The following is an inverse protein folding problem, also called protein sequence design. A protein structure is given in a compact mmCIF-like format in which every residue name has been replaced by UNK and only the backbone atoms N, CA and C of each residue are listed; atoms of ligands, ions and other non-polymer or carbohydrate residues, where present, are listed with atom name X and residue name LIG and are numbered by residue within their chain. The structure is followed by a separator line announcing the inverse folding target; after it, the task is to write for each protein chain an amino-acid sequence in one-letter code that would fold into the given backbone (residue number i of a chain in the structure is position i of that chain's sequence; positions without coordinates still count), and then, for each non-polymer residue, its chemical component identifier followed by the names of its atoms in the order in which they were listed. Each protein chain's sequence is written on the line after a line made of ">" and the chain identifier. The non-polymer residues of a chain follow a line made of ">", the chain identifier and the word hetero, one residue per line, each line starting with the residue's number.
data_IF_550251183896
#
_entry.id   IF_550251183896
#
_cell.length_a   1.000
_cell.length_b   1.000
_cell.length_c   1.000
_cell.angle_alpha   90.00
_cell.angle_beta   90.00
_cell.angle_gamma   90.00
#
_symmetry.space_group_name_H-M   'P 1'
#
loop_
_entity.id
_entity.type
_entity.pdbx_description
1 polymer ?
#
# COMPACT_ATOMS: atom_id res chain seq x y z
N UNK A 1 -24.56 2.98 -14.25
CA UNK A 1 -25.66 3.32 -12.85
C UNK A 1 -24.60 3.79 -11.56
N UNK A 2 -24.43 5.09 -11.51
CA UNK A 2 -23.99 5.63 -10.44
C UNK A 2 -25.04 5.43 -9.45
N UNK A 3 -24.16 5.39 -8.00
CA UNK A 3 -24.56 5.25 -6.67
C UNK A 3 -24.20 5.58 -5.88
N UNK A 4 -24.97 6.98 -5.19
CA UNK A 4 -24.27 8.02 -4.52
C UNK A 4 -24.57 8.00 -3.23
N UNK A 5 -23.63 7.29 -2.09
CA UNK A 5 -23.68 7.14 -0.55
C UNK A 5 -23.24 8.04 0.12
N UNK A 6 -24.35 8.91 0.64
CA UNK A 6 -23.47 9.66 2.50
C UNK A 6 -23.72 9.21 3.20
N UNK A 7 -22.53 9.80 3.92
CA UNK A 7 -22.29 8.89 5.28
C UNK A 7 -21.71 9.80 6.31
N UNK A 8 -22.23 10.30 7.51
CA UNK A 8 -21.81 11.04 8.22
C UNK A 8 -20.04 10.47 9.12
N UNK A 9 -18.92 11.00 8.44
CA UNK A 9 -18.26 10.06 8.83
C UNK A 9 -16.58 11.34 9.10
N UNK A 10 -16.16 11.52 9.67
CA UNK A 10 -15.02 12.63 10.33
C UNK A 10 -13.84 12.61 9.17
N UNK A 11 -13.48 11.58 8.07
CA UNK A 11 -12.81 11.67 7.36
C UNK A 11 -13.30 12.24 5.90
N UNK A 12 -14.99 12.64 5.73
CA UNK A 12 -15.48 13.23 4.42
C UNK A 12 -15.90 14.47 4.67
N UNK A 13 -15.59 15.07 6.37
CA UNK A 13 -15.66 16.26 6.51
C UNK A 13 -15.08 17.18 6.12
N UNK A 14 -13.56 17.10 5.43
CA UNK A 14 -13.23 17.50 5.02
C UNK A 14 -13.16 18.08 3.29
N UNK A 15 -14.14 17.30 3.12
CA UNK A 15 -14.52 17.71 1.14
C UNK A 15 -13.94 16.55 0.43
N UNK A 16 -13.29 15.24 1.05
CA UNK A 16 -13.08 14.22 0.79
C UNK A 16 -14.37 12.96 0.17
N UNK A 17 -14.08 13.16 -1.01
CA UNK A 17 -15.04 12.40 -1.94
C UNK A 17 -14.14 10.93 -2.33
N UNK A 18 -14.68 9.47 -1.65
CA UNK A 18 -14.06 8.30 -2.47
C UNK A 18 -15.30 7.43 -3.59
N UNK A 19 -14.77 7.65 -4.75
CA UNK A 19 -15.36 6.75 -5.55
C UNK A 19 -14.48 5.23 -5.80
N UNK A 20 -15.49 4.24 -4.97
CA UNK A 20 -15.41 2.70 -5.56
C UNK A 20 -15.56 2.29 -7.25
N UNK A 21 -15.08 1.73 -8.02
CA UNK A 21 -14.92 1.74 -9.31
C UNK A 21 -14.77 0.36 -9.66
N UNK A 22 -15.44 -0.19 -10.47
CA UNK A 22 -14.97 -2.09 -11.30
C UNK A 22 -13.69 -2.17 -11.85
N UNK A 23 -13.37 -3.05 -11.37
CA UNK A 23 -11.88 -3.44 -12.06
C UNK A 23 -11.67 -2.95 -13.33
N UNK A 24 -10.84 -3.00 -13.79
CA UNK A 24 -10.29 -2.84 -15.70
C UNK A 24 -10.61 -3.82 -16.39
N UNK A 25 -10.64 -5.32 -15.49
CA UNK A 25 -10.42 -6.63 -16.65
C UNK A 25 -11.78 -6.90 -16.15
N UNK A 26 -13.14 -6.23 -16.15
CA UNK A 26 -14.25 -6.66 -16.03
C UNK A 26 -14.92 -7.23 -17.55
N UNK A 27 -15.42 -7.94 -17.52
CA UNK A 27 -16.35 -8.69 -18.94
C UNK A 27 -17.21 -7.73 -19.81
N UNK A 28 -17.93 -6.49 -18.59
CA UNK A 28 -18.79 -5.59 -19.12
C UNK A 28 -18.18 -4.59 -19.80
N UNK A 29 -17.82 -4.50 -20.76
CA UNK A 29 -17.31 -3.34 -21.60
C UNK A 29 -17.60 -2.01 -21.01
N UNK A 30 -19.02 -1.71 -20.89
CA UNK A 30 -19.43 -0.26 -20.52
C UNK A 30 -19.16 0.11 -19.30
N UNK A 31 -18.69 -1.07 -18.42
CA UNK A 31 -18.30 -0.63 -16.69
C UNK A 31 -16.74 -0.59 -17.44
N UNK A 32 -16.01 -1.06 -18.13
CA UNK A 32 -14.43 -0.59 -18.11
C UNK A 32 -14.60 0.84 -18.46
N UNK A 33 -15.40 1.10 -19.95
CA UNK A 33 -15.08 2.55 -20.31
C UNK A 33 -15.84 3.37 -19.43
N UNK A 34 -16.87 3.11 -19.10
CA UNK A 34 -17.41 4.68 -17.66
C UNK A 34 -16.32 4.45 -16.72
N UNK A 35 -15.69 3.48 -16.34
CA UNK A 35 -14.44 3.60 -15.21
C UNK A 35 -13.23 4.08 -15.82
N UNK A 36 -12.85 4.49 -17.17
CA UNK A 36 -12.03 5.05 -18.10
C UNK A 36 -12.14 6.55 -18.10
N UNK A 37 -13.31 6.28 -18.10
CA UNK A 37 -13.87 7.96 -18.25
C UNK A 37 -13.55 8.68 -16.97
N UNK A 38 -14.22 7.73 -15.84
CA UNK A 38 -14.29 8.52 -14.51
C UNK A 38 -12.83 8.71 -14.25
N UNK A 39 -12.21 7.71 -14.52
CA UNK A 39 -10.48 7.83 -13.62
C UNK A 39 -9.88 8.97 -14.29
N UNK A 40 -10.36 9.33 -15.75
CA UNK A 40 -9.94 10.73 -16.73
C UNK A 40 -10.03 12.04 -16.42
N UNK A 41 -11.39 12.21 -16.00
CA UNK A 41 -11.95 13.44 -16.02
C UNK A 41 -12.65 13.81 -14.55
N UNK A 42 -12.91 12.78 -13.78
CA UNK A 42 -13.79 12.95 -12.41
C UNK A 42 -12.63 13.01 -11.11
N UNK A 43 -11.31 11.81 -11.62
CA UNK A 43 -10.52 11.52 -10.11
C UNK A 43 -9.56 12.86 -10.25
N UNK A 44 -8.90 13.54 -8.67
CA UNK A 44 -8.12 14.58 -8.54
C UNK A 44 -6.94 13.51 -8.34
N UNK A 45 -7.21 12.41 -7.67
CA UNK A 45 -6.13 11.61 -7.52
C UNK A 45 -6.66 10.12 -7.53
N UNK A 46 -5.34 8.96 -7.48
CA UNK A 46 -6.35 7.65 -7.72
C UNK A 46 -4.96 6.34 -6.77
N UNK A 47 -5.95 5.48 -6.36
CA UNK A 47 -5.53 4.58 -4.89
C UNK A 47 -5.76 3.60 -6.36
N UNK A 48 -5.01 2.82 -6.29
CA UNK A 48 -4.55 1.61 -6.96
C UNK A 48 -4.51 0.23 -5.41
N UNK A 49 -5.57 0.08 -5.11
CA UNK A 49 -5.76 -1.15 -4.06
C UNK A 49 -4.72 -2.66 -5.03
N UNK A 50 -3.61 -3.16 -4.29
CA UNK A 50 -3.53 -4.95 -4.56
C UNK A 50 -2.73 -5.66 -3.68
N UNK A 51 -2.67 -6.45 -3.61
CA UNK A 51 -2.46 -8.00 -2.47
C UNK A 51 -0.93 -7.43 -2.16
N UNK A 52 -0.16 -6.88 -1.52
CA UNK A 52 1.44 -6.76 -0.76
C UNK A 52 1.99 -7.98 -1.99
N UNK A 53 1.85 -9.26 -1.87
CA UNK A 53 2.13 -10.53 -2.00
C UNK A 53 2.22 -10.63 -3.90
N UNK A 54 1.27 -9.49 -4.43
CA UNK A 54 1.33 -9.40 -5.88
C UNK A 54 1.35 -8.37 -6.69
N UNK A 55 1.55 -7.14 -5.55
CA UNK A 55 2.01 -5.65 -5.78
C UNK A 55 2.77 -5.73 -6.98
N UNK A 56 4.05 -5.90 -6.53
CA UNK A 56 5.31 -6.12 -7.92
C UNK A 56 4.83 -6.08 -9.21
N UNK A 57 4.16 -8.05 -9.10
CA UNK A 57 3.97 -8.94 -10.18
C UNK A 57 2.69 -8.04 -10.94
N UNK A 58 1.77 -7.80 -10.64
CA UNK A 58 0.10 -7.71 -11.03
C UNK A 58 -0.08 -6.64 -11.79
N UNK A 59 -0.34 -6.99 -13.14
CA UNK A 59 0.03 -6.15 -14.37
C UNK A 59 -1.51 -5.36 -14.22
N UNK A 60 -2.41 -5.58 -13.47
CA UNK A 60 -3.58 -4.66 -13.33
C UNK A 60 -2.82 -3.27 -12.83
N UNK A 61 -2.07 -3.23 -12.09
CA UNK A 61 -1.52 -2.26 -11.34
C UNK A 61 -1.18 -1.40 -12.00
N UNK A 62 -0.19 -1.76 -13.40
CA UNK A 62 0.65 -1.45 -14.35
C UNK A 62 -0.60 -0.94 -15.48
N UNK A 63 -1.28 -1.53 -15.95
CA UNK A 63 -2.68 -1.15 -16.72
C UNK A 63 -3.10 0.16 -15.93
N UNK A 64 -3.62 0.13 -14.88
CA UNK A 64 -4.48 1.24 -14.35
C UNK A 64 -3.61 2.87 -14.07
N UNK A 65 -2.20 2.43 -14.29
CA UNK A 65 -1.27 3.59 -13.75
C UNK A 65 -1.26 3.79 -15.39
N UNK A 66 -1.10 3.52 -16.47
CA UNK A 66 -1.19 3.99 -17.77
C UNK A 66 -2.40 4.72 -18.17
N UNK A 67 -3.40 4.25 -17.64
CA UNK A 67 -4.71 4.91 -17.61
C UNK A 67 -4.92 6.21 -16.81
N UNK A 68 -4.12 6.37 -16.06
CA UNK A 68 -4.41 7.78 -15.05
C UNK A 68 -3.83 8.51 -16.46
N UNK A 69 -4.36 10.12 -15.74
CA UNK A 69 -3.37 11.13 -16.37
C UNK A 69 -2.29 11.69 -15.96
N UNK A 70 -1.02 12.23 -16.76
CA UNK A 70 0.13 12.68 -16.80
C UNK A 70 0.19 13.38 -15.30
N UNK A 71 -0.70 14.36 -15.22
CA UNK A 71 -0.26 15.05 -13.60
C UNK A 71 -1.29 14.99 -12.86
N UNK A 72 -1.41 13.18 -12.31
CA UNK A 72 -2.98 12.79 -11.91
C UNK A 72 -2.09 12.31 -10.72
N UNK A 73 -1.85 12.46 -9.16
CA UNK A 73 -1.04 11.68 -8.63
C UNK A 73 -1.99 10.07 -8.19
N UNK A 74 -0.70 9.11 -8.16
CA UNK A 74 -1.18 7.98 -7.88
C UNK A 74 -0.68 7.42 -6.78
N UNK A 75 -1.14 6.50 -5.98
CA UNK A 75 -1.32 6.00 -4.89
C UNK A 75 -0.76 4.32 -4.77
N UNK A 76 -0.44 3.67 -4.56
CA UNK A 76 -0.42 2.28 -4.21
C UNK A 76 -1.03 1.77 -2.88
N UNK A 77 -2.07 1.05 -2.86
CA UNK A 77 -2.45 0.44 -1.23
C UNK A 77 -1.83 -0.84 -1.47
N UNK A 78 -1.40 -1.26 -0.76
CA UNK A 78 -0.60 -2.72 -0.42
C UNK A 78 -1.14 -3.43 0.74
N UNK A 79 -2.62 -4.14 0.23
CA UNK A 79 -3.36 -4.46 1.56
C UNK A 79 -2.61 -5.51 2.08
N UNK A 80 -3.60 -6.31 3.13
CA UNK A 80 -2.44 -7.86 3.88
C UNK A 80 -1.08 -7.88 4.00
N UNK A 81 -0.78 -6.59 4.35
CA UNK A 81 0.64 -6.37 4.94
C UNK A 81 0.75 -7.29 5.73
N UNK A 82 0.28 -7.85 7.06
CA UNK A 82 0.36 -8.72 7.87
C UNK A 82 0.90 -9.88 7.39
N UNK A 83 0.33 -10.67 6.61
CA UNK A 83 0.27 -11.77 6.12
C UNK A 83 1.80 -12.57 5.06
N UNK A 84 2.93 -13.09 6.46
CA UNK A 84 3.66 -13.04 5.88
C UNK A 84 3.80 -15.13 5.28
N UNK A 85 3.59 -15.05 3.75
CA UNK A 85 3.70 -16.45 3.33
C UNK A 85 5.17 -16.91 2.93
N UNK A 86 5.88 -17.93 3.97
CA UNK A 86 7.29 -18.65 3.73
C UNK A 86 6.82 -19.56 2.15
N UNK A 87 6.16 -19.48 1.19
CA UNK A 87 5.48 -20.13 -0.27
C UNK A 87 5.66 -19.02 -1.49
N UNK A 88 5.42 -17.01 -0.62
CA UNK A 88 5.11 -16.63 -1.69
C UNK A 88 6.56 -15.56 -2.52
N UNK A 89 7.25 -16.24 -1.96
CA UNK A 89 8.82 -16.08 -1.99
C UNK A 89 9.19 -16.41 -3.49
N UNK A 90 8.68 -17.25 -4.13
CA UNK A 90 8.81 -18.13 -5.45
C UNK A 90 9.12 -17.41 -6.47
N UNK A 91 9.32 -15.89 -6.92
CA UNK A 91 9.16 -15.41 -8.11
C UNK A 91 9.75 -13.86 -7.86
N UNK A 92 9.83 -13.18 -6.57
CA UNK A 92 10.65 -11.81 -6.62
C UNK A 92 11.54 -12.03 -5.10
N UNK A 93 11.03 -13.02 -4.16
CA UNK A 93 12.05 -12.92 -3.22
C UNK A 93 13.31 -13.73 -3.52
N UNK A 94 13.83 -13.95 -4.67
CA UNK A 94 14.88 -14.65 -4.97
C UNK A 94 16.24 -13.63 -5.46
N UNK A 95 15.21 -12.57 -5.79
CA UNK A 95 16.38 -11.54 -6.27
C UNK A 95 16.89 -10.51 -5.91
N UNK A 96 15.41 -10.19 -4.76
CA UNK A 96 15.59 -9.13 -4.02
C UNK A 96 16.50 -8.81 -2.26
N UNK A 97 16.22 -10.39 -2.28
CA UNK A 97 16.88 -10.65 -0.86
C UNK A 97 18.49 -10.65 -0.83
N UNK A 98 18.85 -10.80 -1.58
CA UNK A 98 20.30 -10.99 -1.65
C UNK A 98 21.38 -9.32 -1.92
N UNK A 99 20.37 -8.46 -2.57
CA UNK A 99 21.38 -7.38 -3.20
C UNK A 99 21.43 -5.64 -1.94
N UNK A 100 20.46 -6.28 -0.93
CA UNK A 100 20.17 -4.63 -0.49
C UNK A 100 20.01 -4.80 1.23
N UNK A 101 21.27 -5.79 1.55
CA UNK A 101 21.76 -5.88 2.97
C UNK A 101 22.64 -4.86 3.47
N UNK A 102 22.87 -3.84 3.31
CA UNK A 102 24.12 -3.00 3.71
C UNK A 102 24.32 -2.67 4.86
N UNK A 103 24.76 -3.18 5.83
CA UNK A 103 25.96 -3.66 6.17
C UNK A 103 26.40 -2.47 8.01
N UNK A 104 25.53 -1.34 8.23
CA UNK A 104 25.75 -0.51 9.07
C UNK A 104 24.80 0.11 10.52
N UNK A 105 23.32 -0.04 9.50
CA UNK A 105 22.54 0.45 10.88
C UNK A 105 21.57 -0.87 11.95
N UNK A 106 22.06 -1.83 11.51
CA UNK A 106 21.24 -2.84 11.97
C UNK A 106 22.10 -3.59 13.47
N UNK A 107 23.32 -3.59 13.33
CA UNK A 107 24.17 -4.41 13.88
C UNK A 107 23.36 -4.49 15.30
N UNK A 108 22.94 -4.18 16.21
CA UNK A 108 22.60 -4.11 17.87
C UNK A 108 20.56 -4.76 18.33
N UNK A 109 19.94 -4.83 17.39
CA UNK A 109 18.75 -5.07 17.75
C UNK A 109 19.13 -6.58 16.92
N UNK A 110 19.56 -6.55 15.90
CA UNK A 110 19.57 -7.80 15.10
C UNK A 110 20.13 -8.83 15.44
N UNK A 111 21.16 -9.07 16.52
CA UNK A 111 21.62 -9.90 16.33
C UNK A 111 21.19 -10.80 17.43
N UNK A 112 20.29 -10.24 18.32
CA UNK A 112 19.12 -11.29 19.14
C UNK A 112 18.21 -12.17 18.42
N UNK A 113 17.96 -11.39 17.15
CA UNK A 113 16.60 -11.80 16.42
C UNK A 113 17.34 -12.74 15.46
N UNK A 114 18.30 -12.37 14.84
CA UNK A 114 19.16 -13.36 13.81
C UNK A 114 19.70 -14.77 14.80
N UNK A 115 20.11 -14.59 15.84
CA UNK A 115 20.33 -15.03 16.57
C UNK A 115 19.09 -17.16 16.71
N UNK A 116 17.76 -16.46 16.66
CA UNK A 116 16.82 -16.48 16.99
C UNK A 116 16.47 -17.14 15.66
N UNK A 117 16.51 -16.65 14.35
CA UNK A 117 16.27 -17.08 13.17
C UNK A 117 16.88 -18.48 13.00
N UNK A 118 18.31 -18.16 13.29
CA UNK A 118 19.34 -19.34 12.95
C UNK A 118 18.97 -20.87 14.14
N UNK A 119 18.85 -20.39 15.30
CA UNK A 119 17.74 -21.53 16.24
C UNK A 119 16.96 -22.22 15.82
N UNK A 120 15.80 -21.34 15.04
CA UNK A 120 14.62 -22.11 14.37
C UNK A 120 14.69 -22.39 13.21
N UNK A 121 15.83 -22.02 12.37
CA UNK A 121 16.16 -23.22 11.49
C UNK A 121 16.97 -24.21 11.64
N UNK A 122 17.77 -24.25 12.92
CA UNK A 122 18.39 -25.73 13.16
C UNK A 122 17.60 -26.42 13.41
N UNK A 123 16.48 -26.13 14.38
CA UNK A 123 15.41 -26.43 14.82
C UNK A 123 14.16 -27.27 13.87
N UNK A 124 13.86 -27.20 12.44
CA UNK A 124 13.43 -26.90 11.73
C UNK A 124 14.34 -28.04 10.97
N UNK A 125 15.55 -28.17 10.67
CA UNK A 125 16.47 -29.29 10.01
C UNK A 125 16.37 -30.05 11.37
N UNK A 126 16.51 -30.20 12.37
CA UNK A 126 16.70 -31.60 12.99
C UNK A 126 15.22 -31.91 13.14
N UNK A 127 14.01 -31.32 12.79
CA UNK A 127 12.64 -32.23 12.67
C UNK A 127 12.56 -32.66 11.28
N UNK A 128 13.14 -32.20 10.27
CA UNK A 128 13.28 -32.88 9.07
C UNK A 128 14.02 -34.15 8.69
N UNK A 129 15.26 -33.72 9.29
CA UNK A 129 15.91 -35.43 9.26
C UNK A 129 14.85 -36.48 10.39
N UNK A 130 14.61 -35.55 11.88
CA UNK A 130 13.99 -37.03 12.28
C UNK A 130 12.66 -37.53 11.60
N UNK A 131 12.33 -36.82 10.40
CA UNK A 131 11.49 -37.28 9.74
C UNK A 131 11.47 -38.16 8.48
N UNK A 132 13.03 -37.68 7.94
CA UNK A 132 13.32 -38.23 7.17
C UNK A 132 13.76 -40.06 7.81
N UNK A 133 14.50 -40.00 8.92
CA UNK A 133 14.55 -41.46 9.50
C UNK A 133 13.40 -41.86 9.86
N UNK A 134 12.71 -41.39 10.35
CA UNK A 134 11.23 -42.23 10.72
C UNK A 134 10.61 -42.68 9.03
N UNK A 135 10.62 -41.91 8.18
CA UNK A 135 10.06 -42.40 6.84
C UNK A 135 11.32 -43.32 6.60
N UNK A 136 11.98 -43.38 6.67
CA UNK A 136 13.48 -44.76 5.61
C UNK A 136 13.42 -45.65 6.47
N UNK A 137 12.96 -45.57 8.20
CA UNK A 137 12.75 -46.69 9.40
C UNK A 137 11.19 -47.55 9.16
N UNK A 138 10.70 -46.79 8.28
CA UNK A 138 9.50 -47.36 7.96
C UNK A 138 9.30 -47.92 6.51
N UNK A 139 10.16 -47.69 6.19
CA UNK A 139 10.06 -48.14 4.33
C UNK A 139 11.00 -49.84 4.79
N UNK A 140 12.36 -49.65 5.75
CA UNK A 140 12.78 -50.91 5.93
C UNK A 140 12.65 -51.93 7.10
N UNK A 141 11.31 -51.71 7.84
CA UNK A 141 10.75 -52.49 8.80
C UNK A 141 9.69 -53.64 8.61
N UNK A 142 9.88 -54.38 9.18
CA UNK A 142 9.11 -55.60 8.96
C UNK A 142 7.75 -55.59 9.50
N UNK A 143 6.87 -56.32 8.72
CA UNK A 143 5.27 -56.09 8.78
C UNK A 143 5.08 -56.58 10.58
N UNK A 144 5.68 -56.73 11.40
CA UNK A 144 5.02 -56.74 12.77
C UNK A 144 5.84 -55.24 13.46
N UNK A 145 6.46 -54.44 13.17
CA UNK A 145 6.96 -53.30 13.55
C UNK A 145 6.41 -52.00 12.57
N UNK A 146 5.92 -52.12 11.51
CA UNK A 146 5.35 -51.30 10.83
C UNK A 146 4.24 -50.41 11.32
N UNK A 147 3.99 -50.64 12.35
CA UNK A 147 2.53 -50.44 12.71
C UNK A 147 3.17 -49.09 13.98
N UNK A 148 4.42 -49.54 14.67
CA UNK A 148 4.72 -48.12 15.58
C UNK A 148 5.70 -47.54 14.72
N UNK A 149 6.09 -47.67 13.70
CA UNK A 149 6.71 -46.61 12.88
C UNK A 149 5.99 -45.65 12.18
N UNK A 150 4.84 -46.27 11.86
CA UNK A 150 3.63 -45.60 11.53
C UNK A 150 3.15 -44.51 12.52
N UNK A 151 2.87 -45.00 13.68
CA UNK A 151 2.60 -44.01 15.24
C UNK A 151 3.47 -43.27 15.31
N UNK A 152 4.77 -43.27 15.12
CA UNK A 152 5.69 -42.18 15.10
C UNK A 152 5.85 -41.33 14.40
N UNK A 153 5.90 -41.63 12.96
CA UNK A 153 5.52 -40.99 11.24
C UNK A 153 4.36 -39.48 12.18
N UNK A 154 3.24 -40.47 11.95
CA UNK A 154 1.88 -39.76 12.12
C UNK A 154 2.05 -38.69 13.69
N UNK A 155 2.79 -39.07 14.88
CA UNK A 155 3.26 -37.91 15.77
C UNK A 155 3.81 -37.02 15.48
N UNK A 156 5.02 -37.46 14.65
CA UNK A 156 5.95 -35.70 13.77
C UNK A 156 4.82 -35.39 12.83
N UNK A 157 4.17 -35.99 12.66
CA UNK A 157 3.14 -35.08 11.67
C UNK A 157 1.72 -34.74 12.18
N UNK A 158 1.61 -34.80 13.28
CA UNK A 158 0.88 -34.37 14.36
C UNK A 158 1.26 -33.30 15.48
N UNK A 159 2.96 -33.14 15.71
CA UNK A 159 3.34 -32.19 16.51
C UNK A 159 2.50 -30.92 15.53
N UNK A 160 1.94 -29.77 16.30
CA UNK A 160 1.24 -29.09 16.24
C UNK A 160 1.80 -28.31 15.03
N UNK A 161 1.64 -28.31 13.82
CA UNK A 161 1.54 -27.26 13.04
C UNK A 161 1.22 -25.83 13.49
N UNK A 162 2.02 -25.07 13.83
CA UNK A 162 1.52 -23.96 14.24
C UNK A 162 1.25 -23.50 12.82
N UNK A 163 -0.04 -23.75 12.06
CA UNK A 163 -1.05 -23.15 11.61
C UNK A 163 -2.26 -23.54 11.46
N UNK A 164 -3.09 -22.28 11.28
CA UNK A 164 -3.81 -21.72 11.28
C UNK A 164 -4.86 -21.71 12.09
N UNK A 165 -5.02 -20.38 13.18
CA UNK A 165 -5.73 -20.23 14.30
C UNK A 165 -7.23 -20.47 14.36
N UNK A 166 -7.32 -21.89 15.48
CA UNK A 166 -9.05 -21.83 16.24
C UNK A 166 -8.28 -22.92 17.28
N UNK A 167 -7.89 -22.22 18.10
CA UNK A 167 -7.80 -23.67 19.53
C UNK A 167 -8.26 -22.94 20.90
N UNK A 168 -9.25 -22.77 21.03
CA UNK A 168 -9.96 -22.35 22.18
C UNK A 168 -9.79 -23.15 23.28
N UNK A 169 -8.90 -22.48 24.76
CA UNK A 169 -8.80 -23.11 26.00
C UNK A 169 -7.47 -24.13 26.16
N UNK A 170 -6.59 -23.18 26.22
CA UNK A 170 -5.53 -23.63 27.38
C UNK A 170 -4.65 -22.54 27.84
N UNK A 171 -4.68 -21.48 28.58
CA UNK A 171 -3.98 -20.10 28.73
C UNK A 171 -4.02 -21.53 30.57
N UNK A 172 -2.26 -20.91 30.92
CA UNK A 172 -2.17 -20.23 31.24
C UNK A 172 -0.58 -20.17 32.03
N UNK A 173 0.74 -19.54 31.93
CA UNK A 173 1.71 -19.18 32.79
C UNK A 173 2.80 -19.80 32.07
N UNK A 174 2.81 -20.10 30.77
CA UNK A 174 4.00 -20.32 30.17
C UNK A 174 4.40 -19.20 28.46
N UNK A 175 3.17 -18.34 28.99
CA UNK A 175 3.52 -17.05 27.12
C UNK A 175 3.57 -15.90 27.34
N UNK A 176 4.98 -15.35 28.27
CA UNK A 176 5.16 -14.02 28.30
C UNK A 176 6.29 -13.76 27.74
N UNK A 177 7.44 -14.49 28.10
CA UNK A 177 8.89 -14.02 27.51
C UNK A 177 8.90 -14.52 25.89
N UNK A 178 8.69 -15.73 25.45
CA UNK A 178 8.66 -16.55 24.22
C UNK A 178 7.33 -15.89 23.48
N UNK A 179 6.04 -15.29 23.78
CA UNK A 179 5.18 -14.34 22.88
C UNK A 179 5.82 -12.90 22.95
N UNK A 180 6.54 -12.55 23.88
CA UNK A 180 7.70 -10.94 23.48
C UNK A 180 8.63 -11.20 22.27
N UNK A 181 9.32 -12.44 22.08
CA UNK A 181 9.79 -12.62 20.79
C UNK A 181 9.84 -12.51 20.04
N UNK A 182 8.42 -13.63 19.96
CA UNK A 182 8.23 -14.41 18.75
C UNK A 182 7.05 -12.57 18.03
N UNK A 183 6.62 -11.87 18.80
CA UNK A 183 5.84 -10.60 18.36
C UNK A 183 6.96 -9.52 17.76
N UNK A 184 7.87 -9.48 18.26
CA UNK A 184 8.98 -8.22 17.85
C UNK A 184 9.73 -8.95 17.21
N UNK A 185 9.62 -10.00 16.42
CA UNK A 185 10.43 -10.92 15.18
C UNK A 185 9.02 -10.76 14.44
N UNK A 186 7.92 -10.94 14.32
CA UNK A 186 6.94 -10.58 13.51
C UNK A 186 6.55 -9.62 12.99
N UNK A 187 6.85 -8.43 14.06
CA UNK A 187 6.51 -7.20 13.62
C UNK A 187 8.32 -6.61 12.98
N UNK A 188 9.22 -6.99 13.39
CA UNK A 188 10.38 -6.85 12.51
C UNK A 188 10.42 -7.43 11.52
N UNK A 189 9.76 -8.12 10.61
CA UNK A 189 9.68 -9.12 9.61
C UNK A 189 8.28 -8.76 8.77
N UNK A 190 7.38 -7.89 9.42
CA UNK A 190 6.39 -7.24 8.16
C UNK A 190 7.26 -6.21 8.14
N UNK A 191 7.84 -5.39 8.87
CA UNK A 191 8.59 -3.91 8.69
C UNK A 191 9.48 -4.10 7.11
N UNK A 192 10.09 -5.12 7.76
CA UNK A 192 11.34 -4.75 6.39
C UNK A 192 10.69 -5.55 4.91
N UNK A 193 9.92 -6.42 5.52
CA UNK A 193 9.05 -6.62 3.79
C UNK A 193 8.47 -5.25 3.45
N UNK A 194 7.53 -4.94 4.14
CA UNK A 194 6.59 -3.91 3.69
C UNK A 194 7.72 -2.63 3.17
N UNK A 195 8.76 -2.17 3.76
CA UNK A 195 9.62 -1.32 3.14
C UNK A 195 10.36 -1.73 1.92
N UNK A 196 10.89 -3.13 1.71
CA UNK A 196 11.24 -3.60 0.94
C UNK A 196 10.43 -3.54 -0.62
N UNK A 197 9.15 -4.08 -0.47
CA UNK A 197 8.00 -4.19 -1.62
C UNK A 197 7.58 -2.27 -1.74
N UNK A 198 7.63 -1.02 -0.71
CA UNK A 198 7.79 -0.19 -0.77
C UNK A 198 8.63 0.58 -2.00
N UNK A 199 9.80 -0.08 -1.49
CA UNK A 199 11.11 0.83 -2.49
C UNK A 199 11.15 0.42 -3.48
N UNK A 200 11.10 -1.01 -3.79
CA UNK A 200 11.22 -1.60 -5.17
C UNK A 200 9.79 -0.87 -5.70
N UNK A 201 8.52 -0.72 -5.43
CA UNK A 201 7.17 -0.34 -6.42
C UNK A 201 7.56 1.40 -6.58
N UNK A 202 8.36 2.04 -5.49
CA UNK A 202 8.54 3.48 -5.82
C UNK A 202 9.75 3.62 -7.05
N UNK A 203 10.59 3.08 -7.02
CA UNK A 203 11.83 2.31 -8.20
C UNK A 203 11.11 2.36 -9.57
N UNK A 204 10.02 1.54 -9.54
CA UNK A 204 9.16 1.12 -10.19
C UNK A 204 8.49 1.62 -11.00
N UNK A 205 7.88 2.97 -10.55
CA UNK A 205 6.85 3.68 -10.87
C UNK A 205 7.61 5.29 -10.41
N UNK A 206 7.36 5.79 -11.24
CA UNK A 206 8.09 7.42 -10.93
C UNK A 206 7.17 8.27 -10.16
N UNK A 207 6.95 8.80 -9.39
CA UNK A 207 6.18 10.10 -8.52
C UNK A 207 4.99 9.09 -7.62
N UNK A 208 5.16 7.91 -7.54
CA UNK A 208 3.89 6.67 -6.80
C UNK A 208 4.46 6.59 -5.11
N UNK A 209 3.76 6.74 -4.70
CA UNK A 209 3.70 6.76 -3.13
C UNK A 209 2.93 5.65 -2.90
N UNK A 210 3.40 4.88 -1.76
CA UNK A 210 2.80 3.41 -1.36
C UNK A 210 2.43 3.69 -0.23
N UNK A 211 1.22 2.46 0.38
CA UNK A 211 0.91 2.36 1.83
C UNK A 211 0.57 0.91 1.80
N UNK A 212 1.16 0.57 3.01
CA UNK A 212 1.19 -1.16 3.38
C UNK A 212 0.21 -0.95 4.76
N UNK A 213 -0.78 -1.63 3.99
CA UNK A 213 -2.43 -1.70 5.25
C UNK A 213 -2.89 -3.04 5.21
N UNK A 214 -3.01 -3.75 6.61
CA UNK A 214 -3.74 -4.38 6.98
C UNK A 214 -5.02 -4.20 8.31
N UNK A 215 -6.04 -5.00 7.64
CA UNK A 215 -7.02 -4.28 8.21
C UNK A 215 -7.78 -5.30 9.53
N UNK A 216 -7.15 -6.52 9.45
CA UNK A 216 -7.15 -7.99 10.24
C UNK A 216 -5.86 -7.40 11.54
N UNK A 217 -4.73 -7.01 11.19
CA UNK A 217 -4.14 -6.30 12.24
C UNK A 217 -4.51 -4.82 13.02
N UNK A 218 -4.96 -4.18 12.15
CA UNK A 218 -5.96 -3.34 12.87
C UNK A 218 -6.82 -3.42 13.53
N UNK A 219 -8.09 -4.33 13.01
CA UNK A 219 -8.88 -4.43 13.87
C UNK A 219 -8.68 -5.39 15.10
N UNK A 220 -7.31 -5.88 15.39
CA UNK A 220 -6.84 -6.80 16.31
C UNK A 220 -6.97 -5.87 17.47
N UNK A 221 -5.94 -5.13 17.19
CA UNK A 221 -4.99 -3.92 18.30
C UNK A 221 -5.88 -2.86 18.39
N UNK A 222 -7.01 -1.71 17.70
CA UNK A 222 -7.78 -0.95 17.69
C UNK A 222 -7.96 -0.58 18.82
N UNK A 223 -8.31 -1.49 20.01
CA UNK A 223 -9.48 -1.48 21.41
C UNK A 223 -8.08 -1.46 22.69
N UNK A 224 -7.16 -1.10 22.13
CA UNK A 224 -5.83 -1.25 22.97
C UNK A 224 -5.49 -2.28 24.77
N UNK A 225 -6.02 -3.23 24.15
CA UNK A 225 -6.20 -4.43 24.71
C UNK A 225 -5.09 -5.10 25.30
N UNK A 226 -3.86 -4.78 24.66
CA UNK A 226 -2.19 -4.82 24.85
C UNK A 226 -1.17 -4.29 25.09
N UNK A 227 -0.36 -4.02 25.61
CA UNK A 227 0.67 -3.12 26.31
C UNK A 227 1.47 -2.42 24.54
N UNK A 228 1.51 -3.00 23.56
CA UNK A 228 1.94 -3.60 22.48
C UNK A 228 0.99 -3.09 21.14
N UNK A 229 -0.06 -3.03 21.60
CA UNK A 229 -1.08 -2.85 20.94
C UNK A 229 -0.85 -0.94 19.57
N UNK A 230 -0.73 -0.26 20.60
CA UNK A 230 -0.30 0.92 19.62
C UNK A 230 0.40 0.51 18.45
N UNK A 231 1.95 -0.20 19.16
CA UNK A 231 2.96 -0.59 18.12
C UNK A 231 2.25 -1.40 16.66
N UNK A 232 1.57 -2.16 16.84
CA UNK A 232 0.73 -2.76 15.96
C UNK A 232 -0.37 -1.92 15.05
N UNK A 233 -1.33 -1.16 15.86
CA UNK A 233 -2.13 -0.29 15.12
C UNK A 233 -0.77 0.75 14.46
N UNK A 234 -0.06 0.97 14.38
CA UNK A 234 0.98 1.42 13.64
C UNK A 234 1.11 0.76 12.69
N UNK A 235 1.91 -0.22 13.04
CA UNK A 235 2.48 -1.32 11.96
C UNK A 235 1.32 -1.64 10.69
N UNK A 236 -0.12 -1.60 11.21
CA UNK A 236 -0.73 -1.43 10.19
C UNK A 236 -1.38 -0.61 8.77
N UNK A 237 -0.32 0.25 9.31
CA UNK A 237 -0.82 1.41 7.87
C UNK A 237 -2.05 2.05 8.04
N UNK A 238 -2.95 1.88 8.49
CA UNK A 238 -4.29 2.46 8.31
C UNK A 238 -4.42 3.97 8.81
N UNK A 239 -4.05 4.05 9.91
CA UNK A 239 -3.59 5.52 10.54
C UNK A 239 -3.14 6.75 9.45
N UNK A 240 -2.04 6.10 9.11
CA UNK A 240 -1.07 6.81 8.18
C UNK A 240 -2.07 7.22 6.83
N UNK A 241 -2.06 5.94 6.36
CA UNK A 241 -3.26 6.04 4.82
C UNK A 241 -4.37 6.78 5.62
N UNK A 242 -5.14 7.08 7.01
CA UNK A 242 -6.17 8.16 6.74
C UNK A 242 -5.56 9.47 6.81
N UNK A 243 -4.63 9.73 7.74
CA UNK A 243 -3.69 10.99 7.98
C UNK A 243 -3.55 11.45 6.64
N UNK A 244 -3.25 10.58 5.22
CA UNK A 244 -2.99 11.40 3.97
C UNK A 244 -4.07 11.46 3.43
N UNK A 245 -5.27 10.72 3.48
CA UNK A 245 -6.62 11.12 2.99
C UNK A 245 -7.39 12.32 3.43
N UNK A 246 -7.26 12.57 4.50
CA UNK A 246 -7.67 14.11 4.96
C UNK A 246 -6.53 15.02 4.55
N UNK A 247 -5.63 14.78 3.70
CA UNK A 247 -4.94 15.82 3.71
C UNK A 247 -5.20 16.21 1.59
N UNK A 248 -5.67 15.05 0.72
CA UNK A 248 -5.92 14.82 0.16
C UNK A 248 -6.86 16.23 -0.65
N UNK A 249 -7.79 16.83 -0.16
CA UNK A 249 -8.89 17.68 -0.89
C UNK A 249 -7.91 19.04 -1.18
N UNK A 250 -7.03 19.35 -0.04
CA UNK A 250 -5.84 20.58 0.35
C UNK A 250 -5.47 20.81 -1.31
N UNK A 251 -4.74 19.41 -0.96
CA UNK A 251 -3.54 19.14 -2.25
C UNK A 251 -4.32 19.88 -3.39
N UNK A 252 -5.47 18.94 -3.87
CA UNK A 252 -6.22 19.21 -5.12
C UNK A 252 -6.60 20.32 -5.36
N UNK A 253 -7.24 21.09 -4.50
CA UNK A 253 -7.95 22.44 -4.50
C UNK A 253 -6.50 23.38 -4.82
N UNK A 254 -5.32 22.79 -3.96
CA UNK A 254 -4.00 24.04 -4.10
C UNK A 254 -3.78 23.51 -5.75
N UNK A 255 -3.35 22.20 -6.41
CA UNK A 255 -3.16 21.90 -8.07
C UNK A 255 -4.58 22.99 -8.54
N UNK A 256 -5.71 22.61 -8.40
CA UNK A 256 -6.63 23.69 -9.20
C UNK A 256 -6.20 24.90 -9.10
N UNK A 257 -6.01 25.62 -8.05
CA UNK A 257 -5.52 27.09 -7.95
C UNK A 257 -4.69 27.16 -8.75
N UNK A 258 -3.37 26.78 -8.49
CA UNK A 258 -2.32 27.03 -9.31
C UNK A 258 -2.82 26.20 -10.88
N UNK A 259 -2.98 25.87 -11.23
CA UNK A 259 -3.53 25.70 -12.75
C UNK A 259 -4.43 26.59 -13.50
N UNK A 260 -5.44 27.23 -12.38
CA UNK A 260 -6.04 28.13 -12.78
C UNK A 260 -5.27 29.30 -12.94
N UNK A 261 -4.23 30.04 -12.26
CA UNK A 261 -3.64 30.96 -12.39
C UNK A 261 -2.89 30.74 -13.58
N UNK A 262 -1.93 29.60 -13.64
CA UNK A 262 -1.00 29.58 -15.14
C UNK A 262 -1.60 29.51 -16.42
N UNK A 263 -3.22 29.26 -16.64
CA UNK A 263 -3.55 28.89 -17.67
C UNK A 263 -4.85 29.63 -17.89
N UNK A 264 -5.86 29.66 -16.78
CA UNK A 264 -7.06 30.28 -17.67
C UNK A 264 -7.17 31.79 -17.57
N UNK A 265 -6.16 32.71 -16.15
CA UNK A 265 -5.51 33.73 -16.29
C UNK A 265 -4.65 34.59 -17.30
N UNK A 266 -3.63 33.55 -17.93
CA UNK A 266 -2.75 34.08 -18.89
C UNK A 266 -4.07 34.11 -20.09
N UNK A 267 -5.09 33.40 -20.36
CA UNK A 267 -5.46 32.80 -21.43
C UNK A 267 -6.83 33.72 -21.42
N UNK A 268 -7.29 34.36 -20.38
CA UNK A 268 -7.98 35.50 -20.48
C UNK A 268 -7.67 36.78 -20.39
N UNK A 269 -6.47 36.69 -20.04
CA UNK A 269 -6.02 38.43 -20.70
C UNK A 269 -5.56 38.26 -21.76
N UNK A 270 -4.91 37.31 -22.56
CA UNK A 270 -5.22 37.21 -24.22
C UNK A 270 -6.08 37.65 -24.77
N UNK A 271 -7.05 37.02 -24.47
CA UNK A 271 -8.03 37.16 -25.12
C UNK A 271 -8.97 38.69 -24.77
N UNK A 272 -8.46 38.99 -23.23
CA UNK A 272 -8.76 40.48 -23.63
C UNK A 272 -8.10 41.47 -24.50
N UNK A 273 -6.86 40.84 -24.57
CA UNK A 273 -5.67 41.65 -25.31
C UNK A 273 -6.27 41.95 -26.92
N UNK A 274 -6.89 40.51 -27.07
CA UNK A 274 -6.91 40.33 -28.36
C UNK A 274 -8.29 40.94 -28.86
N UNK A 275 -9.48 41.14 -27.94
CA UNK A 275 -10.43 42.16 -27.98
C UNK A 275 -10.05 43.36 -28.27
N UNK A 276 -9.26 43.92 -27.52
CA UNK A 276 -8.97 45.38 -27.35
C UNK A 276 -8.17 45.98 -28.79
N UNK A 277 -7.54 44.61 -29.15
CA UNK A 277 -6.60 44.88 -30.39
C UNK A 277 -7.66 44.95 -31.88
N UNK A 278 -9.11 44.44 -31.76
CA UNK A 278 -9.77 44.30 -32.52
C UNK A 278 -10.71 45.12 -32.68
N UNK A 279 -10.80 45.97 -31.53
CA UNK A 279 -11.12 47.42 -32.41
C UNK A 279 -13.11 47.09 -32.12
N UNK A 280 -13.28 45.96 -31.60
CA UNK A 280 -14.68 45.32 -31.58
C UNK A 280 -15.86 46.47 -30.98
N UNK A 281 -16.08 47.63 -30.77
CA UNK A 281 -16.75 48.43 -30.56
C UNK A 281 -17.31 49.46 -29.15
N UNK A 282 -17.28 50.42 -29.95
CA UNK A 282 -17.81 51.81 -28.76
C UNK A 282 -17.17 51.95 -27.83
N UNK A 283 -15.97 51.56 -27.50
CA UNK A 283 -15.03 52.15 -26.39
C UNK A 283 -14.94 53.54 -26.49
N UNK A 284 -14.84 55.00 -25.70
CA UNK A 284 -14.13 55.81 -26.34
C UNK A 284 -12.69 55.93 -25.72
N UNK A 285 -11.46 56.79 -27.10
CA UNK A 285 -10.51 56.30 -26.85
C UNK A 285 -9.55 56.23 -25.35
N UNK A 286 -10.34 57.04 -24.53
CA UNK A 286 -9.73 57.56 -22.90
C UNK A 286 -9.84 56.46 -22.00
N UNK A 287 -11.07 55.48 -22.12
CA UNK A 287 -11.68 54.13 -21.28
C UNK A 287 -10.56 53.10 -22.11
N UNK A 288 -10.48 53.07 -23.29
CA UNK A 288 -9.41 52.05 -24.37
C UNK A 288 -8.15 52.16 -23.35
N UNK A 289 -7.55 52.79 -23.37
CA UNK A 289 -6.73 53.55 -23.21
C UNK A 289 -6.29 53.16 -21.54
N UNK A 290 -6.80 53.30 -20.43
CA UNK A 290 -7.14 53.13 -18.98
C UNK A 290 -7.08 51.41 -19.04
N UNK A 291 -7.90 50.82 -20.09
CA UNK A 291 -7.83 49.11 -19.77
C UNK A 291 -6.42 49.05 -20.57
N UNK A 292 -6.24 49.48 -21.19
CA UNK A 292 -5.14 48.59 -21.93
C UNK A 292 -4.05 48.45 -20.66
N UNK A 293 -3.82 50.30 -20.36
CA UNK A 293 -2.86 50.19 -18.87
C UNK A 293 -2.96 49.19 -17.90
N UNK A 294 -4.23 49.35 -17.29
CA UNK A 294 -4.77 48.51 -16.81
C UNK A 294 -4.03 46.83 -16.91
N UNK A 295 -4.45 46.77 -17.88
CA UNK A 295 -4.18 45.08 -18.77
C UNK A 295 -2.58 45.05 -18.17
N UNK A 296 -1.87 45.92 -19.11
CA UNK A 296 -0.11 45.86 -19.08
C UNK A 296 0.50 45.85 -17.45
N UNK A 297 -0.33 46.33 -16.36
CA UNK A 297 -0.15 46.47 -15.13
C UNK A 297 -0.40 44.97 -14.45
N UNK A 298 -1.57 44.47 -14.77
CA UNK A 298 -1.49 42.57 -14.49
C UNK A 298 -0.63 41.93 -14.85
N UNK A 299 -0.40 42.00 -16.72
CA UNK A 299 0.34 40.81 -17.07
C UNK A 299 1.63 41.33 -16.42
N UNK A 300 2.42 42.14 -16.10
CA UNK A 300 3.38 42.70 -15.70
C UNK A 300 3.74 42.39 -14.31
N UNK A 301 2.42 42.52 -12.67
CA UNK A 301 2.24 41.49 -11.96
C UNK A 301 2.43 40.11 -11.89
N UNK A 302 1.96 39.53 -12.72
CA UNK A 302 1.37 38.13 -13.09
C UNK A 302 3.26 37.34 -13.52
N UNK A 303 4.12 38.36 -14.19
CA UNK A 303 5.10 37.88 -14.79
C UNK A 303 5.89 38.25 -13.85
N UNK A 304 5.99 38.44 -12.36
CA UNK A 304 6.90 38.54 -11.39
C UNK A 304 6.84 37.76 -10.01
N UNK A 305 5.53 36.82 -10.37
CA UNK A 305 5.15 35.77 -9.78
C UNK A 305 5.88 34.73 -9.94
#
# INVERSE_FOLDING_TARGET
>A
MLIRVYLDSPILKTGLVLADMPGLRDLNFARVRATERYLKHHCDEVFIAANISRAWSDESVHDIIRRCGHNQPRRIICTRSDVFSHRLCGALDSNIYLQEISAKETAREENSIRLHIERMESELKKVRNDLEEAEDNRRDADEGNRAGFALRESQLRLRPRKRDGISVGVLHLKSRIDTDQSTRLDRFLIKKRNNLISQALTRKYEGIRVFCVSNTLYAKHREGRHPQAEAYVDLAGIRELRRYCQLVPAEAQMRAARAFLEREVPALLGSLRQWVLSGADQVTAEKAATLRSCLENAERVLHRV
#
